data_IF_753250298982
#
_entry.id   IF_753250298982
#
_cell.length_a   1.000
_cell.length_b   1.000
_cell.length_c   1.000
_cell.angle_alpha   90.00
_cell.angle_beta   90.00
_cell.angle_gamma   90.00
#
_symmetry.space_group_name_H-M   'P 1'
#
loop_
_entity.id
_entity.type
_entity.pdbx_description
1 polymer ?
#
# COMPACT_ATOMS: atom_id res chain seq x y z
N UNK A 1 27.71 -4.06 -15.69
CA UNK A 1 27.04 -4.89 -14.75
C UNK A 1 26.02 -4.33 -13.64
N UNK A 2 25.13 -3.45 -14.10
CA UNK A 2 24.09 -2.93 -13.31
C UNK A 2 23.05 -3.82 -13.08
N UNK A 3 22.93 -4.41 -12.12
CA UNK A 3 22.04 -5.32 -12.10
C UNK A 3 20.68 -4.45 -11.59
N UNK A 4 19.56 -4.84 -12.49
CA UNK A 4 18.48 -4.46 -12.78
C UNK A 4 17.81 -4.72 -11.53
N UNK A 5 17.61 -4.34 -10.31
CA UNK A 5 16.86 -4.49 -9.25
C UNK A 5 15.88 -4.14 -8.98
N UNK A 6 14.76 -5.49 -8.94
CA UNK A 6 13.23 -5.67 -8.80
C UNK A 6 12.39 -4.32 -8.54
N UNK A 7 12.01 -3.47 -9.25
CA UNK A 7 11.00 -2.70 -9.32
C UNK A 7 9.61 -3.38 -8.00
N UNK A 8 9.11 -4.82 -8.53
CA UNK A 8 8.78 -5.35 -7.77
C UNK A 8 8.54 -5.65 -6.09
N UNK A 9 10.03 -5.43 -5.89
CA UNK A 9 9.33 -5.23 -3.96
C UNK A 9 9.15 -4.04 -3.23
N UNK A 10 8.98 -3.27 -3.55
CA UNK A 10 8.18 -1.86 -2.74
C UNK A 10 6.72 -2.36 -2.94
N UNK A 11 5.87 -2.15 -3.58
CA UNK A 11 4.71 -2.11 -3.07
C UNK A 11 4.21 -3.52 -2.43
N UNK A 12 4.84 -4.43 -2.42
CA UNK A 12 4.54 -5.92 -1.63
C UNK A 12 5.14 -5.37 -0.34
N UNK A 13 6.08 -5.03 0.11
CA UNK A 13 6.57 -4.60 1.17
C UNK A 13 5.49 -3.60 1.95
N UNK A 14 5.05 -2.49 1.06
CA UNK A 14 4.21 -1.84 1.53
C UNK A 14 2.57 -2.45 2.20
N UNK A 15 2.35 -3.36 1.21
CA UNK A 15 0.81 -4.06 1.07
C UNK A 15 1.29 -5.25 2.96
N UNK A 16 2.16 -5.57 3.27
CA UNK A 16 2.35 -6.38 4.42
C UNK A 16 2.91 -5.36 5.37
N UNK A 17 2.91 -4.34 5.40
CA UNK A 17 3.62 -3.58 6.82
C UNK A 17 2.78 -2.37 7.21
N UNK A 18 2.19 -2.80 8.23
CA UNK A 18 1.47 -1.12 9.03
C UNK A 18 1.60 0.26 8.25
N UNK A 19 0.28 0.87 7.84
CA UNK A 19 -0.01 1.85 7.33
C UNK A 19 -0.25 2.70 8.00
N UNK A 20 0.02 4.21 8.36
CA UNK A 20 0.04 4.96 9.47
C UNK A 20 -1.29 5.68 8.71
N UNK A 21 -1.64 5.92 7.63
CA UNK A 21 -2.92 6.54 6.86
C UNK A 21 -3.95 5.86 6.80
N UNK A 22 -3.65 4.30 7.35
CA UNK A 22 -5.05 3.36 7.56
C UNK A 22 -4.75 2.73 9.51
N UNK A 23 -4.62 4.36 10.20
CA UNK A 23 -4.70 4.16 11.44
C UNK A 23 -3.69 2.83 12.13
N UNK A 24 -2.73 2.29 11.32
CA UNK A 24 -1.60 1.41 11.82
C UNK A 24 -1.91 0.14 11.23
N UNK A 25 -3.44 -0.20 10.72
CA UNK A 25 -3.67 -1.50 9.94
C UNK A 25 -2.85 -1.87 8.46
N UNK A 26 -2.50 -3.45 8.66
CA UNK A 26 -1.89 -3.50 7.22
C UNK A 26 -2.85 -3.60 6.20
N UNK A 27 -2.43 -3.42 4.91
CA UNK A 27 -3.39 -2.91 4.17
C UNK A 27 -4.02 -4.59 3.77
N UNK A 28 -2.71 -5.74 3.51
CA UNK A 28 -3.56 -7.00 2.69
C UNK A 28 -4.50 -7.70 3.87
N UNK A 29 -4.48 -6.91 5.34
CA UNK A 29 -5.54 -7.94 6.29
C UNK A 29 -6.59 -6.96 5.92
N UNK A 30 -6.54 -5.83 5.90
CA UNK A 30 -7.63 -4.95 5.70
C UNK A 30 -8.73 -4.94 4.19
N UNK A 31 -7.83 -5.49 3.58
CA UNK A 31 -8.58 -5.97 1.88
C UNK A 31 -8.82 -7.55 1.72
N UNK A 32 -8.95 -8.12 2.86
CA UNK A 32 -9.95 -9.38 2.94
C UNK A 32 -11.12 -9.06 3.23
N UNK A 33 -11.73 -8.11 3.90
CA UNK A 33 -13.01 -7.40 3.44
C UNK A 33 -13.48 -6.65 2.37
N UNK A 34 -14.39 -6.65 1.37
CA UNK A 34 -14.77 -5.52 0.34
C UNK A 34 -14.55 -3.86 1.32
N UNK A 35 -14.89 -3.50 2.08
CA UNK A 35 -14.72 -2.20 2.75
C UNK A 35 -12.85 -1.98 2.89
N UNK A 36 -12.71 -2.90 3.47
CA UNK A 36 -11.42 -2.34 3.68
C UNK A 36 -10.48 -2.32 2.47
N UNK A 37 -10.87 -3.65 1.66
CA UNK A 37 -10.16 -2.92 0.20
C UNK A 37 -10.45 -1.66 -0.29
N UNK A 38 -11.55 -1.41 -0.56
CA UNK A 38 -12.23 0.38 -0.79
C UNK A 38 -11.29 1.43 -0.22
N UNK A 39 -10.98 1.01 1.25
CA UNK A 39 -9.81 2.10 1.96
C UNK A 39 -8.39 1.90 1.36
N UNK A 40 -7.98 0.77 1.12
CA UNK A 40 -6.78 0.33 0.73
C UNK A 40 -6.38 1.39 -0.66
N UNK A 41 -7.36 1.16 -1.52
CA UNK A 41 -7.51 1.62 -3.09
C UNK A 41 -7.92 3.15 -3.03
N UNK A 42 -8.75 3.24 -1.73
CA UNK A 42 -8.50 5.35 -1.85
C UNK A 42 -7.66 5.71 -1.68
N UNK A 43 -6.69 5.24 -0.63
CA UNK A 43 -5.23 5.51 0.12
C UNK A 43 -4.41 5.35 -1.25
N UNK A 44 -4.09 4.29 -2.06
CA UNK A 44 -3.66 3.95 -3.28
C UNK A 44 -3.93 5.34 -4.39
N UNK A 45 -5.02 5.34 -4.32
CA UNK A 45 -5.13 6.65 -5.33
C UNK A 45 -4.43 7.89 -4.91
N UNK A 46 -4.67 8.28 -3.57
CA UNK A 46 -4.12 9.35 -3.38
C UNK A 46 -2.61 9.61 -3.11
N UNK A 47 -1.75 8.30 -2.96
CA UNK A 47 -0.39 8.60 -3.31
C UNK A 47 -0.07 8.68 -4.56
N UNK A 48 -0.57 8.28 -5.57
CA UNK A 48 -0.33 8.07 -7.14
C UNK A 48 -1.09 9.49 -7.39
N UNK A 49 -1.64 10.05 -7.02
CA UNK A 49 -1.83 11.52 -7.02
C UNK A 49 -0.45 12.40 -6.27
N UNK A 50 -0.14 12.04 -5.05
CA UNK A 50 1.36 13.02 -4.60
C UNK A 50 0.52 13.24 -3.10
N UNK A 51 -0.69 13.08 -2.68
CA UNK A 51 -1.40 13.56 -1.83
C UNK A 51 -1.01 12.32 -0.32
N UNK A 52 0.08 12.97 0.82
CA UNK A 52 0.33 12.19 1.74
C UNK A 52 -0.49 13.01 2.78
N UNK A 53 -1.02 12.47 3.99
CA UNK A 53 -1.45 12.37 5.51
C UNK A 53 -1.16 11.88 6.42
#
# INVERSE_FOLDING_TARGET
MVSRRSIHSTFFVWLTSAQPALGGAVPLDLAKSEVGAREVERLVGRLEHGVFS
#
